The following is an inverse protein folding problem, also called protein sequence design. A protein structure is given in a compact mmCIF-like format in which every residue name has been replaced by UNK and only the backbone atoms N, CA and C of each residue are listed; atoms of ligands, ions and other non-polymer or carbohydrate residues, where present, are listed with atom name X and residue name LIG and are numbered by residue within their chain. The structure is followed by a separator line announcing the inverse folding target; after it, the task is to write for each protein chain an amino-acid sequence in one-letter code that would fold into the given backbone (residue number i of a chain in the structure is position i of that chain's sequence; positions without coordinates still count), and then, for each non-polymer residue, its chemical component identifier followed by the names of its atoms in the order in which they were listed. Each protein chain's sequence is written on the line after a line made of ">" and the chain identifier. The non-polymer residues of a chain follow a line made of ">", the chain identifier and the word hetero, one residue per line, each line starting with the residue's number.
data_IF_006930805443
#
_entry.id   IF_006930805443
#
_cell.length_a   1.000
_cell.length_b   1.000
_cell.length_c   1.000
_cell.angle_alpha   90.00
_cell.angle_beta   90.00
_cell.angle_gamma   90.00
#
_symmetry.space_group_name_H-M   'P 1'
#
loop_
_entity.id
_entity.type
_entity.pdbx_description
1 polymer ?
#
# COMPACT_ATOMS: atom_id res chain seq x y z
N UNK A 1 -22.63 -30.49 -57.45
CA UNK A 1 -22.63 -31.11 -56.04
C UNK A 1 -21.97 -30.00 -55.37
N UNK A 2 -22.59 -28.89 -54.80
CA UNK A 2 -20.92 -28.24 -54.36
C UNK A 2 -20.71 -28.21 -52.58
N UNK A 3 -19.87 -28.36 -52.13
CA UNK A 3 -20.25 -28.79 -50.51
C UNK A 3 -20.07 -27.44 -49.71
N UNK A 4 -21.18 -26.24 -49.60
CA UNK A 4 -20.37 -25.39 -48.91
C UNK A 4 -20.34 -25.65 -46.94
N UNK A 5 -18.77 -26.13 -47.10
CA UNK A 5 -18.33 -25.71 -45.89
C UNK A 5 -18.39 -24.73 -44.35
N UNK A 6 -19.27 -23.95 -44.08
CA UNK A 6 -19.69 -23.12 -43.22
C UNK A 6 -18.29 -23.27 -42.28
N UNK A 7 -17.67 -21.97 -42.20
CA UNK A 7 -16.69 -21.80 -41.29
C UNK A 7 -17.26 -21.64 -40.31
N UNK A 8 -16.69 -22.99 -39.11
CA UNK A 8 -17.03 -23.31 -37.53
C UNK A 8 -16.13 -22.17 -37.01
N UNK A 9 -17.44 -21.51 -36.50
CA UNK A 9 -17.08 -20.20 -35.69
C UNK A 9 -16.43 -20.90 -33.94
N UNK A 10 -15.06 -20.77 -34.35
CA UNK A 10 -14.53 -20.97 -32.55
C UNK A 10 -15.05 -20.13 -31.74
N UNK A 11 -16.26 -20.41 -30.83
CA UNK A 11 -16.83 -19.86 -29.59
C UNK A 11 -15.67 -19.61 -28.57
N UNK A 12 -14.67 -18.35 -28.90
CA UNK A 12 -13.11 -17.95 -27.99
C UNK A 12 -14.20 -18.30 -26.29
N UNK A 13 -13.49 -18.91 -25.43
CA UNK A 13 -14.21 -18.73 -24.32
C UNK A 13 -14.17 -17.23 -23.67
N UNK A 14 -15.17 -16.95 -23.12
CA UNK A 14 -14.81 -15.50 -22.54
C UNK A 14 -13.94 -15.07 -21.74
N UNK A 15 -12.90 -13.91 -22.07
CA UNK A 15 -11.61 -13.99 -20.94
C UNK A 15 -12.04 -14.11 -20.04
N UNK A 16 -11.38 -14.90 -18.94
CA UNK A 16 -11.22 -14.79 -17.56
C UNK A 16 -11.17 -13.77 -16.85
N UNK A 17 -11.92 -13.18 -15.71
CA UNK A 17 -11.31 -12.02 -14.98
C UNK A 17 -10.47 -11.75 -14.60
N UNK A 18 -9.42 -12.85 -14.11
CA UNK A 18 -8.17 -12.72 -14.34
C UNK A 18 -7.25 -12.30 -15.57
N UNK A 19 -7.82 -12.59 -16.45
CA UNK A 19 -6.67 -12.34 -18.06
C UNK A 19 -7.54 -10.81 -18.02
N UNK A 20 -8.18 -10.65 -17.84
CA UNK A 20 -8.87 -9.12 -17.88
C UNK A 20 -8.01 -8.12 -17.02
N UNK A 21 -8.02 -8.35 -15.66
CA UNK A 21 -7.31 -7.66 -15.20
C UNK A 21 -5.95 -7.42 -15.08
N UNK A 22 -5.38 -8.25 -15.60
CA UNK A 22 -3.80 -8.38 -15.94
C UNK A 22 -3.63 -7.55 -17.12
N UNK A 23 -4.67 -7.79 -18.29
CA UNK A 23 -4.43 -7.06 -19.56
C UNK A 23 -4.79 -5.54 -19.33
N UNK A 24 -5.75 -5.18 -18.47
CA UNK A 24 -5.81 -3.65 -17.88
C UNK A 24 -4.38 -3.08 -17.13
N UNK A 25 -3.65 -3.65 -16.29
CA UNK A 25 -2.65 -3.39 -15.47
C UNK A 25 -1.40 -3.64 -16.45
N UNK A 26 -0.99 -3.83 -17.97
CA UNK A 26 -0.61 -3.85 -18.69
C UNK A 26 -0.67 -2.54 -19.70
N UNK A 27 -2.13 -2.05 -19.85
CA UNK A 27 -2.21 -1.12 -20.21
C UNK A 27 -2.47 0.32 -20.04
N UNK A 28 -2.15 0.47 -18.51
CA UNK A 28 -1.49 1.66 -17.24
C UNK A 28 -0.23 2.05 -18.22
N UNK A 29 -0.54 3.71 -18.59
CA UNK A 29 0.14 4.66 -19.37
C UNK A 29 1.59 4.67 -18.43
N UNK A 30 3.02 4.37 -18.72
CA UNK A 30 3.64 4.68 -17.83
C UNK A 30 4.11 5.65 -17.05
N UNK A 31 3.54 6.78 -17.11
CA UNK A 31 3.31 8.17 -16.93
C UNK A 31 2.70 8.13 -15.63
N UNK A 32 1.49 6.91 -15.33
CA UNK A 32 0.79 6.94 -14.07
C UNK A 32 1.48 6.09 -13.06
N UNK A 33 2.46 4.85 -13.60
CA UNK A 33 3.18 4.56 -12.64
C UNK A 33 4.55 5.46 -11.96
N UNK A 34 4.78 6.09 -12.72
CA UNK A 34 5.56 7.49 -12.34
C UNK A 34 5.27 8.24 -11.57
N UNK A 35 3.94 8.72 -11.66
CA UNK A 35 3.49 9.77 -10.66
C UNK A 35 2.76 8.64 -9.47
N UNK A 36 2.92 7.16 -9.22
CA UNK A 36 2.72 6.66 -8.13
C UNK A 36 3.90 6.78 -7.33
N UNK A 37 4.82 6.36 -8.11
CA UNK A 37 6.34 6.78 -7.04
C UNK A 37 6.31 7.70 -6.94
N UNK A 38 6.62 9.20 -7.41
CA UNK A 38 6.51 9.91 -7.02
C UNK A 38 5.24 10.35 -5.89
N UNK A 39 4.02 10.26 -5.93
CA UNK A 39 3.06 10.31 -4.99
C UNK A 39 3.06 9.15 -3.61
N UNK A 40 3.45 8.30 -3.91
CA UNK A 40 3.80 7.48 -2.82
C UNK A 40 5.17 7.87 -2.15
N UNK A 41 5.98 8.73 -2.54
CA UNK A 41 7.06 9.22 -2.20
C UNK A 41 7.21 10.22 -1.24
N UNK A 42 6.25 11.61 -2.13
CA UNK A 42 6.15 12.60 -1.42
C UNK A 42 5.18 12.83 -0.10
N UNK A 43 4.13 11.56 -0.91
CA UNK A 43 2.77 11.40 0.39
C UNK A 43 2.81 10.78 1.37
N UNK A 44 4.22 9.73 1.44
CA UNK A 44 4.55 9.32 2.62
C UNK A 44 5.33 10.00 3.99
N UNK A 45 6.01 11.29 3.41
CA UNK A 45 6.95 12.24 4.50
C UNK A 45 6.36 12.74 5.60
N UNK A 46 4.85 13.48 5.45
CA UNK A 46 4.36 13.67 6.74
C UNK A 46 3.96 13.01 7.91
N UNK A 47 3.80 11.41 7.04
CA UNK A 47 3.79 10.29 7.91
C UNK A 47 5.02 9.92 8.76
N UNK A 48 5.94 10.22 7.82
CA UNK A 48 7.09 9.76 8.51
C UNK A 48 8.05 10.89 9.22
N UNK A 49 7.31 11.97 9.24
CA UNK A 49 8.06 12.98 9.97
C UNK A 49 7.06 12.76 10.97
N UNK A 50 5.90 12.49 11.70
CA UNK A 50 5.08 12.48 12.58
C UNK A 50 5.85 10.94 13.15
N UNK A 51 5.46 10.17 12.94
CA UNK A 51 6.51 8.43 13.28
C UNK A 51 7.97 8.95 13.93
N UNK A 52 9.02 10.16 13.37
CA UNK A 52 10.08 10.63 13.91
C UNK A 52 10.00 11.37 15.12
N UNK A 53 9.06 12.32 14.92
CA UNK A 53 8.95 13.25 15.83
C UNK A 53 7.71 13.48 16.72
N UNK A 54 6.94 12.86 16.36
CA UNK A 54 5.27 12.82 17.01
C UNK A 54 5.37 11.59 18.10
N UNK A 55 6.15 10.52 18.27
CA UNK A 55 6.58 9.95 19.28
C UNK A 55 7.32 9.84 20.10
N UNK A 56 7.38 8.93 21.09
CA UNK A 56 8.53 9.50 22.38
C UNK A 56 9.18 8.80 22.17
N UNK A 57 9.53 7.94 21.43
CA UNK A 57 10.59 7.12 20.54
C UNK A 57 10.81 7.01 19.10
N UNK A 58 11.49 7.75 18.57
CA UNK A 58 11.96 7.39 17.31
C UNK A 58 11.63 6.37 16.20
N UNK A 59 10.19 6.33 15.95
CA UNK A 59 10.09 4.44 15.62
C UNK A 59 10.71 4.47 14.17
N UNK A 60 11.12 5.49 13.12
CA UNK A 60 11.46 5.48 11.57
C UNK A 60 13.08 5.09 12.03
N UNK A 61 14.13 5.62 13.04
CA UNK A 61 15.67 5.11 13.04
C UNK A 61 15.38 4.01 14.13
N UNK A 62 14.87 3.86 14.88
CA UNK A 62 14.88 2.70 15.75
C UNK A 62 14.05 1.30 15.27
N UNK A 63 12.57 1.75 15.22
CA UNK A 63 11.20 0.19 15.10
C UNK A 63 11.74 -0.12 13.44
N UNK A 64 12.02 0.89 12.35
CA UNK A 64 11.85 0.41 10.90
C UNK A 64 13.32 -0.37 10.59
N UNK A 65 14.27 -0.26 11.27
CA UNK A 65 15.45 -1.14 10.98
C UNK A 65 15.41 -2.57 11.18
N UNK A 66 14.90 -1.96 13.21
CA UNK A 66 14.25 -3.78 13.73
C UNK A 66 13.77 -4.82 13.38
N UNK A 67 12.45 -3.90 12.67
CA UNK A 67 11.61 -5.03 11.97
C UNK A 67 12.38 -5.97 10.79
N UNK A 68 13.58 -5.48 10.37
CA UNK A 68 14.22 -5.97 9.04
C UNK A 68 15.49 -6.72 9.81
N UNK A 69 15.42 -6.92 11.07
CA UNK A 69 16.68 -7.25 11.24
C UNK A 69 18.35 -6.58 11.53
N UNK A 70 18.46 -5.51 10.84
CA UNK A 70 19.08 -4.48 10.50
C UNK A 70 19.07 -3.92 12.66
N UNK A 71 20.69 -3.61 12.70
CA UNK A 71 20.79 -2.55 13.65
C UNK A 71 20.57 -1.48 13.58
N UNK A 72 19.86 -0.52 14.73
CA UNK A 72 19.16 0.32 14.87
C UNK A 72 20.20 1.29 16.11
N UNK A 73 20.28 2.60 16.22
CA UNK A 73 19.84 3.44 15.61
C UNK A 73 20.11 3.54 14.13
N UNK A 74 19.71 3.99 13.17
CA UNK A 74 19.87 3.96 11.68
C UNK A 74 18.64 5.25 11.10
N UNK A 75 19.30 6.38 11.33
CA UNK A 75 17.68 7.37 10.40
C UNK A 75 17.72 7.03 9.00
N UNK A 76 19.29 7.05 8.18
CA UNK A 76 18.69 7.04 6.96
C UNK A 76 18.17 5.97 6.19
N UNK A 77 18.43 4.80 6.80
CA UNK A 77 17.95 3.24 6.38
C UNK A 77 16.78 3.07 7.31
N UNK A 78 16.69 3.70 8.11
CA UNK A 78 14.81 4.04 8.51
C UNK A 78 13.90 4.82 7.23
N UNK A 79 14.49 6.35 7.05
CA UNK A 79 13.83 6.17 5.94
C UNK A 79 13.74 6.26 4.56
N UNK A 80 14.71 5.47 4.25
CA UNK A 80 15.14 4.29 3.35
C UNK A 80 13.70 3.57 3.06
N UNK A 81 13.49 2.65 3.97
CA UNK A 81 12.58 1.46 4.47
C UNK A 81 11.15 2.41 4.14
N UNK A 82 11.23 3.16 5.19
CA UNK A 82 9.57 4.00 5.16
C UNK A 82 9.46 4.22 3.58
N UNK A 83 10.23 5.11 3.05
CA UNK A 83 9.78 5.13 1.43
C UNK A 83 9.38 4.60 0.70
N UNK A 84 10.32 3.38 0.76
CA UNK A 84 10.14 2.19 -0.34
C UNK A 84 8.43 1.33 0.29
N UNK A 85 8.41 1.21 1.84
CA UNK A 85 7.01 1.11 1.66
C UNK A 85 5.83 2.08 0.81
N UNK A 86 6.04 3.64 1.36
CA UNK A 86 4.93 4.18 0.81
C UNK A 86 5.24 4.50 -1.02
N UNK A 87 5.92 4.24 -1.55
CA UNK A 87 5.85 3.98 -2.91
C UNK A 87 5.39 2.15 -3.36
N UNK A 88 5.58 1.88 -2.66
CA UNK A 88 5.26 -0.27 -2.92
C UNK A 88 3.37 0.54 -2.65
N UNK A 89 3.00 1.09 -1.58
CA UNK A 89 1.70 1.24 -1.35
C UNK A 89 0.85 1.66 -2.61
N UNK A 90 1.70 2.96 -2.97
CA UNK A 90 1.06 3.67 -4.02
C UNK A 90 0.90 2.88 -5.14
N UNK A 91 1.94 2.03 -5.60
CA UNK A 91 2.42 0.90 -6.83
C UNK A 91 0.68 0.26 -6.63
N UNK A 92 0.90 -0.22 -5.43
CA UNK A 92 -0.48 -2.01 -4.83
C UNK A 92 -1.67 -0.53 -5.45
N UNK A 93 -1.94 0.37 -4.83
CA UNK A 93 -3.36 1.05 -4.94
C UNK A 93 -3.63 1.41 -6.35
N UNK A 94 -2.48 1.61 -7.46
CA UNK A 94 -2.54 1.95 -8.63
C UNK A 94 -3.13 0.60 -9.17
N UNK A 95 -2.52 -0.56 -9.10
CA UNK A 95 -2.79 -1.95 -9.51
C UNK A 95 -3.98 -2.62 -9.12
N UNK A 96 -4.37 -2.02 -8.06
CA UNK A 96 -5.57 -2.63 -7.20
C UNK A 96 -7.46 -1.53 -7.69
N UNK A 97 -6.94 -0.69 -8.27
CA UNK A 97 -7.76 0.72 -9.53
C UNK A 97 -8.17 0.26 -10.74
N UNK A 98 -6.85 -0.63 -10.83
CA UNK A 98 -7.65 -1.39 -12.05
C UNK A 98 -8.64 -2.66 -12.30
N UNK A 99 -9.08 -3.11 -10.70
CA UNK A 99 -10.22 -3.79 -10.68
C UNK A 99 -11.58 -3.41 -10.61
N UNK A 100 -11.72 -4.00 -11.75
CA UNK A 100 -13.82 -3.50 -12.10
C UNK A 100 -14.40 -2.82 -11.27
N UNK A 101 -14.61 -3.42 -10.29
CA UNK A 101 -15.75 -3.03 -8.95
C UNK A 101 -15.19 -1.28 -8.79
N UNK A 102 -13.49 -1.17 -8.48
CA UNK A 102 -12.85 -0.34 -7.68
C UNK A 102 -12.69 1.27 -8.92
N UNK A 103 -12.85 0.30 -9.52
CA UNK A 103 -12.36 1.73 -10.91
C UNK A 103 -13.63 2.38 -11.45
N UNK A 104 -15.03 1.42 -11.37
CA UNK A 104 -16.17 2.10 -11.36
C UNK A 104 -16.76 3.42 -10.19
N UNK A 105 -15.96 2.99 -9.49
CA UNK A 105 -15.65 4.27 -8.29
C UNK A 105 -15.10 5.71 -8.08
N UNK A 106 -14.16 4.99 -8.49
CA UNK A 106 -12.88 6.15 -8.96
C UNK A 106 -12.88 7.19 -9.83
N UNK A 107 -13.82 6.88 -11.06
CA UNK A 107 -14.02 7.98 -11.87
C UNK A 107 -14.85 9.46 -12.01
N UNK A 108 -14.82 10.05 -10.87
CA UNK A 108 -14.99 10.99 -10.11
C UNK A 108 -13.91 11.80 -9.11
N UNK A 109 -13.48 12.60 -8.85
CA UNK A 109 -12.94 13.60 -7.62
C UNK A 109 -13.20 12.88 -6.35
N UNK A 110 -14.70 13.09 -6.09
CA UNK A 110 -15.31 12.94 -4.96
C UNK A 110 -14.57 11.11 -4.49
N UNK A 111 -15.26 10.14 -5.48
CA UNK A 111 -14.94 8.86 -5.43
C UNK A 111 -13.46 8.39 -5.16
N UNK A 112 -12.38 8.86 -5.82
CA UNK A 112 -10.91 9.14 -5.68
C UNK A 112 -10.37 9.59 -4.38
N UNK A 113 -11.38 10.38 -3.96
CA UNK A 113 -11.20 10.99 -2.65
C UNK A 113 -11.26 10.13 -1.54
N UNK A 114 -12.75 9.27 -1.39
CA UNK A 114 -13.64 8.51 -0.28
C UNK A 114 -12.61 7.15 -0.72
N UNK A 115 -11.73 6.84 -1.76
CA UNK A 115 -11.04 5.28 -1.70
C UNK A 115 -9.67 5.81 -1.18
N UNK A 116 -9.26 6.93 -1.23
CA UNK A 116 -7.26 7.79 -0.45
C UNK A 116 -8.25 7.23 1.22
N UNK A 117 -9.13 8.12 1.59
CA UNK A 117 -9.84 7.93 2.68
C UNK A 117 -9.43 6.52 3.19
N UNK A 118 -10.41 5.56 2.90
CA UNK A 118 -10.64 4.16 2.60
C UNK A 118 -9.68 3.30 2.90
N UNK A 119 -8.41 3.49 1.86
CA UNK A 119 -6.91 2.88 1.98
C UNK A 119 -6.34 3.65 3.19
N UNK A 120 -6.25 5.25 3.59
CA UNK A 120 -5.86 5.36 4.30
C UNK A 120 -5.93 5.00 5.88
N UNK A 121 -7.15 4.60 6.01
CA UNK A 121 -7.82 3.98 6.91
C UNK A 121 -7.43 2.59 7.40
N UNK A 122 -7.49 1.94 6.43
CA UNK A 122 -7.65 0.53 6.61
C UNK A 122 -6.41 0.33 6.22
N UNK A 123 -4.87 1.06 5.58
CA UNK A 123 -3.91 0.74 5.91
C UNK A 123 -3.21 1.13 7.48
N UNK A 124 -3.70 2.01 7.98
CA UNK A 124 -3.30 2.61 9.17
C UNK A 124 -3.51 1.54 9.81
N UNK A 125 -4.94 1.00 9.88
CA UNK A 125 -5.48 0.06 11.21
C UNK A 125 -5.03 -1.16 10.82
N UNK A 126 -4.91 -1.62 9.93
CA UNK A 126 -3.83 -2.85 9.30
C UNK A 126 -2.14 -3.34 10.11
N UNK A 127 -1.32 -1.94 9.15
CA UNK A 127 0.05 -1.78 9.05
C UNK A 127 0.19 -1.04 10.54
N UNK A 128 -0.15 -0.19 11.24
CA UNK A 128 0.38 0.07 12.93
C UNK A 128 -0.40 -0.46 13.71
N UNK A 129 -1.47 -0.96 14.04
CA UNK A 129 -2.11 -0.98 14.85
C UNK A 129 -2.09 -2.86 15.16
N UNK A 130 -2.41 -3.06 13.78
CA UNK A 130 -2.53 -5.04 13.58
C UNK A 130 -0.75 -5.55 13.41
N UNK A 131 -0.28 -5.35 12.24
CA UNK A 131 0.91 -5.96 11.76
C UNK A 131 2.08 -5.36 12.32
N UNK A 132 2.28 -3.75 12.34
CA UNK A 132 3.69 -3.70 13.41
C UNK A 132 3.88 -4.06 14.46
N UNK A 133 2.54 -4.35 15.72
CA UNK A 133 3.24 -4.40 17.09
C UNK A 133 3.57 -6.07 16.63
N UNK A 134 2.68 -6.96 16.06
CA UNK A 134 3.08 -8.31 16.02
C UNK A 134 4.80 -8.54 15.01
N UNK A 135 4.75 -7.90 14.67
CA UNK A 135 6.24 -7.54 13.20
C UNK A 135 7.13 -7.78 14.34
N UNK A 136 6.84 -6.64 15.30
CA UNK A 136 8.27 -6.03 16.09
C UNK A 136 8.35 -6.94 17.26
N UNK A 137 7.20 -7.66 18.21
CA UNK A 137 7.23 -8.65 19.06
C UNK A 137 8.10 -9.69 18.59
N UNK A 138 7.46 -10.13 16.93
CA UNK A 138 8.29 -11.74 16.53
C UNK A 138 9.95 -11.02 16.18
N UNK A 139 10.37 -10.41 15.96
CA UNK A 139 11.92 -9.87 16.03
C UNK A 139 12.65 -9.78 17.15
N UNK A 140 11.73 -9.92 18.25
CA UNK A 140 12.25 -9.63 19.74
C UNK A 140 12.62 -7.85 19.98
N UNK A 141 11.83 -6.86 19.39
CA UNK A 141 12.45 -5.85 19.57
C UNK A 141 11.60 -5.42 20.82
N UNK A 142 12.57 -4.90 21.95
CA UNK A 142 12.70 -4.59 23.28
C UNK A 142 11.39 -3.72 23.91
N UNK A 143 10.96 -2.46 22.80
CA UNK A 143 9.79 -1.79 23.12
C UNK A 143 9.06 -1.78 22.06
N UNK A 144 8.64 -3.29 21.89
CA UNK A 144 7.32 -3.52 20.91
C UNK A 144 6.45 -3.60 21.87
N UNK A 145 5.60 -2.96 21.35
CA UNK A 145 3.96 -2.21 21.91
C UNK A 145 3.34 -3.49 21.46
N UNK A 146 2.75 -3.85 22.97
CA UNK A 146 1.41 -4.64 23.19
C UNK A 146 -0.04 -4.65 21.75
N UNK A 147 0.08 -5.56 21.15
CA UNK A 147 -0.42 -6.68 20.35
C UNK A 147 -2.10 -6.48 21.05
N UNK A 148 -2.85 -5.98 20.96
CA UNK A 148 -3.28 -5.42 19.79
C UNK A 148 -2.86 -3.86 20.18
N UNK A 149 -1.93 -2.56 19.71
CA UNK A 149 -1.28 -1.44 19.86
C UNK A 149 -2.85 -0.43 20.07
N UNK A 150 -3.69 -0.30 21.10
CA UNK A 150 -4.84 0.34 20.94
C UNK A 150 -4.66 1.59 21.96
N UNK A 151 -3.09 1.82 21.99
CA UNK A 151 -2.91 3.31 22.79
C UNK A 151 -2.46 4.05 21.93
N UNK A 152 -1.95 3.83 20.83
CA UNK A 152 -1.45 5.22 19.96
C UNK A 152 -3.08 6.23 19.81
N UNK A 153 -3.89 5.99 20.17
CA UNK A 153 -4.75 7.72 20.33
C UNK A 153 -4.39 8.17 21.55
N UNK A 154 -4.48 7.63 22.37
CA UNK A 154 -3.84 7.75 23.59
C UNK A 154 -2.46 9.30 23.78
N UNK A 155 -1.61 8.41 23.01
CA UNK A 155 -0.48 8.69 22.97
C UNK A 155 -0.01 9.82 21.63
N UNK A 156 -1.39 10.36 21.02
CA UNK A 156 -1.76 11.18 19.91
C UNK A 156 -1.92 12.70 20.41
N UNK A 157 -2.56 12.71 21.70
CA UNK A 157 -2.95 13.42 22.19
C UNK A 157 -2.17 13.75 23.90
N UNK A 158 -1.34 13.26 24.04
CA UNK A 158 -0.52 13.33 25.20
C UNK A 158 0.56 14.52 25.43
N UNK A 159 0.61 15.50 23.70
CA UNK A 159 1.97 16.26 23.67
C UNK A 159 1.16 17.60 24.17
#
# INVERSE_FOLDING_TARGET
>A
MSTHSSPRIEDGEPPSRRDDFISRIRGVPPKQWIAAILTGFLGSIPLGLMMQYGNPEPLIELALPNMYGLAGPNLLLGWTIHQFHGVTLAVLVVAAVQWSPIRSRVTTVRGALGLAVLVGIVTTALLSVLLMPLWLQAVGYPHAPVFPDLTMPEKAWSV
#
